data_IF_856601247024
#
_entry.id   IF_856601247024
#
_cell.length_a   1.000
_cell.length_b   1.000
_cell.length_c   1.000
_cell.angle_alpha   90.00
_cell.angle_beta   90.00
_cell.angle_gamma   90.00
#
_symmetry.space_group_name_H-M   'P 1'
#
loop_
_entity.id
_entity.type
_entity.pdbx_description
1 polymer ?
#
# COMPACT_ATOMS: atom_id res chain seq x y z
N UNK A 1 -12.08 -41.30 16.00
CA UNK A 1 -12.33 -39.60 15.34
C UNK A 1 -12.62 -38.88 16.94
N UNK A 2 -12.91 -39.23 18.49
CA UNK A 2 -12.36 -38.67 19.05
C UNK A 2 -10.91 -38.53 20.07
N UNK A 3 -9.82 -38.93 19.50
CA UNK A 3 -8.39 -38.88 19.60
C UNK A 3 -8.08 -37.67 18.93
N UNK A 4 -8.65 -37.48 17.57
CA UNK A 4 -7.85 -36.84 16.79
C UNK A 4 -8.35 -35.44 16.72
N UNK A 5 -9.57 -34.89 17.43
CA UNK A 5 -9.75 -33.75 18.09
C UNK A 5 -9.35 -33.09 18.84
N UNK A 6 -8.60 -33.88 19.79
CA UNK A 6 -7.84 -33.66 20.59
C UNK A 6 -6.12 -32.92 20.36
N UNK A 7 -5.70 -33.46 19.58
CA UNK A 7 -4.48 -33.50 19.19
C UNK A 7 -4.31 -31.95 18.66
N UNK A 8 -3.00 -31.27 19.23
CA UNK A 8 -3.08 -29.69 19.10
C UNK A 8 -2.81 -28.96 17.57
N UNK A 9 -2.26 -30.02 16.73
CA UNK A 9 -2.05 -29.95 15.02
C UNK A 9 -3.37 -29.82 14.53
N UNK A 10 -4.48 -30.63 14.77
CA UNK A 10 -5.72 -30.67 14.15
C UNK A 10 -6.67 -29.71 14.21
N UNK A 11 -6.41 -29.20 15.93
CA UNK A 11 -7.07 -28.15 16.46
C UNK A 11 -6.66 -26.35 15.79
N UNK A 12 -5.18 -26.55 15.51
CA UNK A 12 -4.56 -25.60 15.21
C UNK A 12 -5.22 -25.40 13.20
N UNK A 13 -4.96 -27.12 12.43
CA UNK A 13 -5.30 -26.93 11.15
C UNK A 13 -7.01 -26.10 10.90
N UNK A 14 -7.43 -26.82 11.86
CA UNK A 14 -9.29 -26.52 11.92
C UNK A 14 -9.62 -24.77 12.06
N UNK A 15 -8.76 -24.46 13.33
CA UNK A 15 -8.64 -22.81 13.20
C UNK A 15 -7.96 -21.85 12.25
N UNK A 16 -6.97 -22.55 11.46
CA UNK A 16 -6.17 -21.44 10.38
C UNK A 16 -6.15 -22.44 8.99
N UNK A 17 -7.66 -23.22 8.45
CA UNK A 17 -7.59 -24.22 7.60
C UNK A 17 -7.73 -22.11 6.06
N UNK A 18 -8.03 -21.11 6.27
CA UNK A 18 -8.12 -20.23 5.71
C UNK A 18 -6.42 -19.97 4.80
N UNK A 19 -5.39 -20.36 5.86
CA UNK A 19 -4.10 -20.31 5.21
C UNK A 19 -3.80 -21.39 4.19
N UNK A 20 -4.75 -22.11 4.30
CA UNK A 20 -4.04 -23.45 2.74
C UNK A 20 -3.61 -22.63 1.61
N UNK A 21 -5.39 -22.09 1.55
CA UNK A 21 -5.66 -21.20 -0.08
C UNK A 21 -4.56 -20.36 -0.27
N UNK A 22 -4.06 -19.82 0.66
CA UNK A 22 -3.42 -18.49 0.86
C UNK A 22 -1.63 -18.85 0.64
N UNK A 23 -1.16 -20.50 1.25
CA UNK A 23 -0.01 -20.94 0.59
C UNK A 23 -0.06 -21.35 -0.52
N UNK A 24 -1.22 -22.24 -0.98
CA UNK A 24 -1.02 -22.36 -2.24
C UNK A 24 -0.60 -21.54 -3.28
N UNK A 25 -2.01 -20.09 -3.42
CA UNK A 25 -1.48 -19.20 -4.47
C UNK A 25 -0.26 -19.14 -4.09
N UNK A 26 0.88 -18.81 -2.88
CA UNK A 26 1.91 -18.24 -3.04
C UNK A 26 3.29 -19.33 -3.11
N UNK A 27 2.86 -20.32 -3.27
CA UNK A 27 3.42 -21.33 -3.84
C UNK A 27 3.48 -21.08 -5.09
N UNK A 28 2.17 -21.47 -6.11
CA UNK A 28 1.85 -21.41 -7.74
C UNK A 28 2.59 -19.96 -7.82
N UNK A 29 2.30 -18.71 -7.15
CA UNK A 29 2.93 -17.74 -7.73
C UNK A 29 4.50 -17.60 -7.74
N UNK A 30 5.51 -18.47 -6.71
CA UNK A 30 6.72 -18.54 -6.80
C UNK A 30 7.19 -19.50 -7.82
N UNK A 31 5.84 -20.99 -7.51
CA UNK A 31 6.44 -21.74 -9.13
C UNK A 31 6.43 -20.75 -10.47
N UNK A 32 5.21 -19.93 -10.99
CA UNK A 32 5.56 -19.27 -12.04
C UNK A 32 6.48 -18.26 -12.30
N UNK A 33 6.80 -17.62 -11.21
CA UNK A 33 7.83 -16.57 -11.29
C UNK A 33 9.21 -18.06 -11.68
N UNK A 34 9.77 -18.63 -10.51
CA UNK A 34 10.78 -19.17 -10.81
C UNK A 34 11.06 -20.05 -12.07
N UNK A 35 9.33 -20.61 -12.30
CA UNK A 35 9.68 -21.10 -13.39
C UNK A 35 9.81 -20.84 -15.10
N UNK A 36 9.50 -19.57 -15.22
CA UNK A 36 9.74 -18.79 -16.17
C UNK A 36 11.17 -18.05 -16.39
N UNK A 37 11.92 -17.72 -14.90
CA UNK A 37 13.15 -16.74 -14.48
C UNK A 37 12.66 -15.10 -15.13
N UNK A 38 13.76 -14.90 -15.47
CA UNK A 38 13.63 -13.51 -16.12
C UNK A 38 12.34 -12.47 -16.85
N UNK A 39 11.87 -14.03 -18.02
CA UNK A 39 11.26 -13.73 -18.86
C UNK A 39 9.61 -13.28 -17.69
N UNK A 40 9.72 -13.44 -16.52
CA UNK A 40 8.72 -12.97 -15.74
C UNK A 40 8.49 -11.23 -15.45
N UNK A 41 9.76 -10.91 -15.31
CA UNK A 41 9.64 -9.49 -15.47
C UNK A 41 8.52 -8.54 -15.50
N UNK A 42 8.10 -7.78 -15.05
CA UNK A 42 6.82 -7.15 -15.69
C UNK A 42 7.63 -5.44 -16.21
N UNK A 43 6.97 -5.83 -17.63
CA UNK A 43 7.62 -4.05 -17.65
C UNK A 43 6.51 -3.45 -17.63
N UNK A 44 6.19 -2.55 -16.59
CA UNK A 44 4.78 -1.62 -16.16
C UNK A 44 5.34 -0.41 -15.61
N UNK A 45 5.01 0.62 -16.51
CA UNK A 45 5.74 2.22 -15.50
C UNK A 45 7.22 2.04 -15.41
N UNK A 46 7.77 2.42 -14.61
CA UNK A 46 8.97 2.90 -14.34
C UNK A 46 9.80 1.34 -13.53
N UNK A 47 9.09 1.07 -13.67
CA UNK A 47 9.69 -1.02 -12.54
C UNK A 47 10.48 -1.05 -13.73
N UNK A 48 10.97 -1.62 -14.45
CA UNK A 48 11.79 -2.04 -15.30
C UNK A 48 13.46 -1.37 -15.43
N UNK A 49 12.88 -0.33 -16.12
CA UNK A 49 13.93 0.66 -17.02
C UNK A 49 14.39 1.75 -15.86
N UNK A 50 13.79 2.16 -14.96
CA UNK A 50 14.18 2.73 -13.46
C UNK A 50 14.59 2.01 -12.41
N UNK A 51 13.54 1.56 -11.82
CA UNK A 51 13.61 0.35 -10.54
C UNK A 51 14.37 -0.27 -10.62
N UNK A 52 14.35 -1.69 -11.24
CA UNK A 52 15.38 -2.26 -11.68
C UNK A 52 16.99 -2.52 -12.24
N UNK A 53 16.78 -2.05 -13.14
CA UNK A 53 17.90 -1.24 -13.56
C UNK A 53 18.81 -0.63 -12.99
N UNK A 54 18.41 0.35 -11.64
CA UNK A 54 19.02 1.11 -10.84
C UNK A 54 19.77 -0.17 -9.62
N UNK A 55 18.97 -0.92 -9.28
CA UNK A 55 19.29 -2.17 -8.52
C UNK A 55 20.49 -3.19 -9.19
N UNK A 56 20.19 -3.29 -10.66
CA UNK A 56 21.56 -3.99 -11.19
C UNK A 56 22.56 -3.55 -11.21
N UNK A 57 22.66 -1.70 -11.77
CA UNK A 57 23.95 -0.89 -11.98
C UNK A 57 24.12 -0.96 -10.49
N UNK A 58 23.97 -0.84 -9.58
CA UNK A 58 24.74 -0.83 -8.38
C UNK A 58 25.06 -2.29 -7.65
N UNK A 59 24.41 -3.22 -8.50
CA UNK A 59 25.66 -4.63 -8.22
C UNK A 59 26.09 -4.66 -8.92
N UNK A 60 26.31 -4.52 -10.43
CA UNK A 60 27.07 -4.13 -11.18
C UNK A 60 28.84 -3.55 -10.58
N UNK A 61 28.33 -2.60 -10.35
CA UNK A 61 29.64 -1.73 -10.12
C UNK A 61 29.58 -2.09 -8.46
N UNK A 62 29.16 -2.45 -7.68
CA UNK A 62 29.28 -2.47 -5.96
C UNK A 62 29.04 -2.02 -5.56
N UNK A 63 28.46 -0.73 -5.94
CA UNK A 63 28.16 0.57 -5.27
C UNK A 63 26.79 0.68 -4.15
N UNK A 64 26.40 -0.28 -3.84
CA UNK A 64 25.34 0.05 -2.31
C UNK A 64 26.00 0.73 -1.42
N UNK A 65 26.84 0.58 -0.91
CA UNK A 65 27.39 1.64 0.24
C UNK A 65 28.07 2.33 0.25
N UNK A 66 28.19 2.66 -1.43
CA UNK A 66 29.46 4.10 -1.38
C UNK A 66 28.98 5.33 -1.53
N UNK A 67 29.63 6.11 -1.64
CA UNK A 67 29.37 7.47 -1.52
C UNK A 67 29.94 8.85 -2.08
N UNK A 68 29.13 9.49 -2.83
CA UNK A 68 30.25 10.47 -3.75
C UNK A 68 30.42 10.46 -5.05
N UNK A 69 30.06 9.09 -5.26
CA UNK A 69 30.34 8.12 -6.56
C UNK A 69 29.49 8.53 -7.77
N UNK A 70 30.05 8.24 -8.48
CA UNK A 70 29.04 8.20 -9.96
C UNK A 70 28.43 7.31 -10.70
N UNK A 71 27.59 6.49 -10.82
CA UNK A 71 26.77 5.22 -11.52
C UNK A 71 26.48 5.48 -13.01
N UNK A 72 26.74 4.21 -13.66
CA UNK A 72 26.44 4.52 -15.14
C UNK A 72 25.27 4.31 -15.46
N UNK A 73 24.73 4.81 -14.87
CA UNK A 73 22.86 4.95 -14.59
C UNK A 73 22.22 6.50 -15.14
N UNK A 74 21.29 6.10 -16.63
CA UNK A 74 20.92 7.42 -16.90
C UNK A 74 21.61 8.62 -17.61
N UNK A 75 23.15 7.95 -18.09
CA UNK A 75 23.90 8.63 -18.33
C UNK A 75 25.01 9.08 -17.57
N UNK A 76 25.04 8.75 -16.37
CA UNK A 76 25.73 9.36 -14.72
C UNK A 76 24.68 10.01 -14.06
N UNK A 77 24.91 9.09 -12.97
CA UNK A 77 24.28 9.86 -11.78
C UNK A 77 24.94 9.37 -10.29
N UNK A 78 24.74 10.38 -9.32
CA UNK A 78 25.45 10.49 -8.23
C UNK A 78 25.01 9.01 -7.50
N UNK A 79 25.49 8.62 -6.94
CA UNK A 79 24.59 7.01 -5.68
C UNK A 79 24.14 7.95 -4.92
N UNK A 80 24.29 8.70 -4.58
CA UNK A 80 23.36 9.62 -3.20
C UNK A 80 22.11 9.99 -3.72
N UNK A 81 21.76 10.38 -5.33
CA UNK A 81 20.59 9.87 -5.48
C UNK A 81 19.74 9.09 -5.52
N UNK A 82 19.98 7.46 -5.56
CA UNK A 82 19.64 6.59 -5.34
C UNK A 82 18.89 6.07 -4.37
N UNK A 83 18.11 5.06 -4.36
CA UNK A 83 17.37 4.72 -2.66
C UNK A 83 18.47 3.95 -2.08
N UNK A 84 17.97 4.36 -0.70
CA UNK A 84 19.17 3.95 0.68
C UNK A 84 18.65 2.79 0.73
N UNK A 85 20.14 2.04 1.04
CA UNK A 85 20.87 0.63 1.32
C UNK A 85 19.99 0.31 3.15
N UNK A 86 18.99 1.57 3.46
CA UNK A 86 18.59 1.21 4.87
C UNK A 86 17.22 0.66 4.37
N UNK A 87 16.53 0.61 2.87
CA UNK A 87 15.28 0.38 3.04
C UNK A 87 15.07 -1.20 2.88
N UNK A 88 14.21 -1.92 3.43
CA UNK A 88 14.03 -3.23 3.50
C UNK A 88 14.12 -3.87 1.53
N UNK A 89 13.84 -3.45 0.83
CA UNK A 89 13.80 -3.77 -0.79
C UNK A 89 14.58 -3.31 -1.00
N UNK A 90 15.59 -2.35 -0.64
CA UNK A 90 17.22 -2.32 -1.42
C UNK A 90 17.71 -3.74 -0.71
N UNK A 91 18.10 -3.63 0.97
CA UNK A 91 18.54 -4.72 1.21
C UNK A 91 18.25 -6.55 1.09
N UNK A 92 16.94 -7.00 0.00
CA UNK A 92 16.83 -7.55 -1.36
C UNK A 92 18.17 -7.70 -2.15
N UNK A 93 17.99 -6.64 -2.93
CA UNK A 93 18.92 -6.27 -3.99
C UNK A 93 20.72 -6.81 -3.69
N UNK A 94 20.45 -6.08 -2.46
CA UNK A 94 21.76 -6.26 -1.94
C UNK A 94 22.03 -8.02 -1.85
N UNK A 95 21.76 -8.62 -1.38
CA UNK A 95 21.91 -9.90 -0.83
C UNK A 95 21.25 -10.97 -1.73
N UNK A 96 20.34 -11.11 -2.67
CA UNK A 96 20.06 -11.76 -3.35
C UNK A 96 20.33 -11.41 -4.89
N UNK A 97 20.55 -12.57 -5.90
CA UNK A 97 20.26 -12.08 -7.42
C UNK A 97 18.62 -11.22 -7.68
N UNK A 98 19.47 -10.89 -8.56
CA UNK A 98 18.63 -9.33 -8.91
C UNK A 98 16.92 -9.58 -9.42
N UNK A 99 16.82 -10.59 -9.78
CA UNK A 99 15.23 -11.38 -10.21
C UNK A 99 14.66 -12.44 -9.04
N UNK A 100 15.61 -12.77 -7.93
CA UNK A 100 15.61 -13.57 -7.15
C UNK A 100 15.18 -12.25 -6.12
N UNK A 101 15.45 -11.29 -5.78
CA UNK A 101 15.12 -9.99 -5.15
C UNK A 101 13.71 -9.20 -5.51
N UNK A 102 13.61 -9.28 -6.80
CA UNK A 102 12.52 -8.87 -7.05
C UNK A 102 10.84 -9.81 -6.95
N UNK A 103 11.21 -11.17 -6.78
CA UNK A 103 10.55 -12.05 -6.52
C UNK A 103 10.10 -12.06 -5.01
N UNK A 104 11.23 -12.04 -4.44
CA UNK A 104 11.14 -12.03 -2.76
C UNK A 104 10.40 -10.47 -2.16
N UNK A 105 10.49 -9.67 -3.03
CA UNK A 105 9.73 -8.42 -2.80
C UNK A 105 8.19 -8.45 -3.06
N UNK A 106 7.85 -9.00 -4.40
CA UNK A 106 6.38 -9.32 -4.62
C UNK A 106 5.75 -10.31 -3.65
N UNK A 107 6.18 -11.30 -3.30
CA UNK A 107 5.75 -12.27 -2.32
C UNK A 107 5.58 -11.73 -0.58
N UNK A 108 6.85 -10.98 -0.40
CA UNK A 108 7.13 -10.37 0.43
C UNK A 108 5.80 -9.30 0.92
N UNK A 109 5.98 -8.42 -0.11
CA UNK A 109 4.27 -7.75 0.16
C UNK A 109 3.30 -7.84 -0.08
N UNK A 110 2.91 -8.85 -0.50
CA UNK A 110 1.58 -9.74 0.31
C UNK A 110 1.45 -10.33 1.54
N UNK A 111 2.69 -11.06 2.44
CA UNK A 111 2.69 -11.31 3.63
C UNK A 111 2.71 -10.01 4.21
N UNK A 112 3.64 -9.26 4.35
CA UNK A 112 3.54 -7.97 4.83
C UNK A 112 2.23 -7.44 5.30
N UNK A 113 1.03 -7.26 3.67
CA UNK A 113 -0.17 -6.62 3.81
C UNK A 113 -1.04 -7.21 4.36
N UNK A 114 -1.34 -8.97 4.25
CA UNK A 114 -1.86 -9.86 4.96
C UNK A 114 -1.61 -9.39 6.76
N UNK A 115 -0.31 -9.72 7.02
CA UNK A 115 -0.01 -9.62 8.63
C UNK A 115 -0.03 -7.86 9.15
N UNK A 116 0.13 -6.86 8.31
CA UNK A 116 -0.12 -5.87 8.88
C UNK A 116 -1.74 -5.44 9.32
N UNK A 117 -2.78 -5.92 8.19
CA UNK A 117 -3.67 -6.14 8.52
C UNK A 117 -3.99 -7.06 9.53
N UNK A 118 -3.90 -8.36 10.14
CA UNK A 118 -3.97 -9.05 10.79
C UNK A 118 -3.58 -8.21 12.23
N UNK A 119 -2.59 -7.25 12.92
CA UNK A 119 -2.39 -6.93 13.33
C UNK A 119 -3.42 -5.94 13.88
N UNK A 120 -3.44 -4.78 12.98
CA UNK A 120 -4.51 -3.56 13.45
C UNK A 120 -5.81 -4.58 13.33
N UNK A 121 -6.59 -5.01 12.61
CA UNK A 121 -7.46 -5.77 13.33
C UNK A 121 -8.21 -6.62 14.07
N UNK A 122 -6.95 -7.30 14.86
CA UNK A 122 -7.07 -7.54 16.17
C UNK A 122 -7.04 -7.11 16.98
N UNK A 123 -6.00 -5.43 16.99
CA UNK A 123 -5.81 -4.70 17.70
C UNK A 123 -7.32 -4.27 18.19
N UNK A 124 -8.34 -3.64 17.16
CA UNK A 124 -9.04 -3.31 17.01
C UNK A 124 -10.27 -3.92 17.48
N UNK A 125 -10.39 -5.40 17.12
CA UNK A 125 -11.69 -6.24 17.29
C UNK A 125 -10.90 -7.18 18.22
N UNK A 126 -10.26 -7.01 19.21
CA UNK A 126 -9.60 -8.07 20.40
C UNK A 126 -10.60 -9.02 20.71
N UNK A 127 -11.36 -8.92 20.98
CA UNK A 127 -12.74 -9.38 21.97
C UNK A 127 -13.59 -10.41 20.95
N UNK A 128 -13.18 -10.08 19.66
CA UNK A 128 -14.04 -11.06 18.75
C UNK A 128 -12.72 -11.41 17.57
N UNK A 129 -11.90 -11.18 18.23
CA UNK A 129 -10.80 -11.66 17.10
C UNK A 129 -10.68 -13.12 16.75
N UNK A 130 -11.29 -13.94 17.15
CA UNK A 130 -11.45 -15.56 16.93
C UNK A 130 -12.00 -15.62 16.32
N UNK A 131 -13.57 -15.02 16.17
CA UNK A 131 -14.37 -15.27 15.06
C UNK A 131 -14.07 -14.31 13.92
N UNK A 132 -13.52 -13.30 13.98
CA UNK A 132 -13.78 -12.58 12.94
C UNK A 132 -12.48 -13.26 12.26
N UNK A 133 -11.52 -13.84 12.70
CA UNK A 133 -9.88 -14.26 12.29
C UNK A 133 -9.95 -14.73 10.88
N UNK A 134 -10.77 -15.58 10.16
CA UNK A 134 -10.92 -16.24 8.88
C UNK A 134 -10.91 -14.33 7.99
N UNK A 135 -12.02 -13.82 8.31
CA UNK A 135 -12.30 -12.61 7.10
C UNK A 135 -11.03 -11.48 7.29
N UNK A 136 -10.29 -11.64 8.77
CA UNK A 136 -9.34 -10.76 8.80
C UNK A 136 -7.97 -10.73 7.87
N UNK A 137 -7.95 -12.16 7.84
CA UNK A 137 -6.77 -12.84 6.75
C UNK A 137 -6.56 -12.71 5.88
N UNK A 138 -8.00 -13.00 4.89
CA UNK A 138 -8.68 -13.10 3.83
C UNK A 138 -8.59 -11.56 3.26
N UNK A 139 -8.84 -10.70 4.19
CA UNK A 139 -8.78 -9.51 3.56
C UNK A 139 -7.73 -8.81 3.92
N UNK A 140 -6.85 -9.08 4.65
CA UNK A 140 -5.38 -8.60 4.31
C UNK A 140 -4.85 -9.26 3.59
N UNK A 141 -5.00 -10.59 2.77
CA UNK A 141 -4.59 -11.06 2.24
C UNK A 141 -4.80 -10.76 0.15
N UNK A 142 -6.38 -10.58 0.19
CA UNK A 142 -6.62 -9.30 -0.79
C UNK A 142 -6.08 -7.80 -0.76
N UNK A 143 -6.21 -7.26 0.12
CA UNK A 143 -5.31 -6.47 0.28
C UNK A 143 -3.49 -6.22 -0.03
N UNK A 144 -3.07 -6.97 0.16
CA UNK A 144 -1.58 -7.74 0.18
C UNK A 144 -1.52 -8.08 -1.63
N UNK A 145 -2.57 -8.48 -2.01
CA UNK A 145 -2.28 -8.83 -3.84
C UNK A 145 -3.16 -8.19 -4.78
N UNK A 146 -3.22 -6.92 -3.95
CA UNK A 146 -3.53 -5.40 -4.79
C UNK A 146 -2.21 -5.03 -5.87
N UNK A 147 -2.14 -5.03 -6.59
CA UNK A 147 -1.27 -4.26 -7.02
C UNK A 147 -1.02 -3.12 -6.98
N UNK A 148 0.51 -3.00 -6.29
CA UNK A 148 1.20 -2.04 -6.25
C UNK A 148 2.36 -1.98 -7.18
N UNK A 149 3.20 -0.83 -7.58
CA UNK A 149 4.73 -1.13 -8.33
C UNK A 149 5.57 -1.71 -6.73
N UNK A 150 6.26 -2.43 -7.66
CA UNK A 150 7.07 -3.81 -7.22
C UNK A 150 7.87 -2.93 -5.70
N UNK A 151 8.64 -1.35 -6.49
CA UNK A 151 9.49 -0.99 -5.71
C UNK A 151 8.87 -0.05 -4.69
N UNK A 152 7.94 0.12 -4.52
CA UNK A 152 6.78 0.37 -3.24
C UNK A 152 5.98 -0.39 -2.80
N UNK A 153 5.93 -1.75 -2.91
CA UNK A 153 4.88 -2.98 -2.40
C UNK A 153 4.97 -2.85 -1.12
N UNK A 154 6.45 -2.72 -0.76
CA UNK A 154 6.13 -3.31 1.22
C UNK A 154 5.91 -1.27 1.95
N UNK A 155 6.01 -0.52 1.31
CA UNK A 155 5.30 0.65 1.53
C UNK A 155 3.98 0.93 1.89
N UNK A 156 3.42 0.04 0.54
CA UNK A 156 1.96 0.14 0.71
C UNK A 156 1.54 -0.87 2.09
N UNK A 157 1.61 -1.74 1.43
CA UNK A 157 1.68 -3.17 2.10
C UNK A 157 1.63 -3.04 3.89
N UNK A 158 2.32 -1.71 4.37
CA UNK A 158 2.98 -2.02 5.48
C UNK A 158 1.88 -0.86 6.56
N UNK A 159 1.18 0.37 5.67
CA UNK A 159 0.10 1.02 6.16
C UNK A 159 -0.61 0.65 7.11
N UNK A 160 -1.34 -0.44 7.36
CA UNK A 160 -1.71 -1.14 8.25
C UNK A 160 -1.23 -0.64 9.91
N UNK A 161 0.03 -1.65 9.25
CA UNK A 161 1.68 -1.95 10.72
C UNK A 161 1.20 -0.29 10.86
N UNK A 162 2.14 1.06 10.23
CA UNK A 162 2.79 1.82 11.08
C UNK A 162 0.78 2.15 11.98
N UNK A 163 -0.48 2.21 11.28
CA UNK A 163 -1.79 2.85 11.88
C UNK A 163 -1.92 1.71 13.31
N UNK A 164 -1.24 0.36 12.95
CA UNK A 164 -1.47 -0.31 14.70
C UNK A 164 -0.12 0.14 15.03
N UNK A 165 0.96 0.43 14.94
CA UNK A 165 2.01 0.84 16.04
C UNK A 165 1.33 2.19 16.88
N UNK A 166 1.06 3.56 15.69
CA UNK A 166 0.28 4.81 16.56
C UNK A 166 -1.01 4.52 17.58
N UNK A 167 -1.65 3.67 17.21
CA UNK A 167 -2.47 2.61 18.32
C UNK A 167 -2.19 2.56 19.12
N UNK A 168 -1.06 1.58 18.94
CA UNK A 168 -0.21 0.84 20.69
C UNK A 168 0.55 2.10 20.82
N UNK A 169 1.06 2.89 20.21
CA UNK A 169 1.74 4.09 21.07
C UNK A 169 0.81 4.45 21.89
N UNK A 170 -0.40 4.90 21.11
CA UNK A 170 -1.37 6.15 21.74
C UNK A 170 -1.77 5.58 23.16
N UNK A 171 -2.40 3.93 23.36
CA UNK A 171 -2.81 3.31 24.17
C UNK A 171 -1.53 3.23 25.64
N UNK A 172 -1.09 2.47 24.74
CA UNK A 172 0.25 1.71 25.99
C UNK A 172 1.05 2.55 26.31
N UNK A 173 1.57 3.57 25.51
CA UNK A 173 3.02 4.27 25.70
C UNK A 173 4.19 3.51 25.69
N UNK A 174 4.41 2.09 25.60
CA UNK A 174 5.54 1.88 25.78
C UNK A 174 6.95 1.79 24.68
N UNK A 175 8.17 1.95 25.37
CA UNK A 175 9.84 2.31 24.72
C UNK A 175 9.81 1.24 23.31
N UNK A 176 8.94 0.08 23.43
CA UNK A 176 9.14 -0.82 22.39
C UNK A 176 8.28 -0.43 21.19
N UNK A 177 6.74 0.09 21.34
CA UNK A 177 6.34 0.94 20.18
C UNK A 177 7.30 1.86 19.69
N UNK A 178 7.80 2.97 20.50
CA UNK A 178 8.34 3.86 20.03
C UNK A 178 9.70 3.62 18.84
N UNK A 179 10.53 2.35 19.49
CA UNK A 179 11.30 1.68 18.54
C UNK A 179 10.78 1.12 17.47
N UNK A 180 9.50 0.44 17.25
CA UNK A 180 9.33 0.17 16.63
C UNK A 180 8.63 0.88 15.34
N UNK A 181 8.02 2.41 15.68
CA UNK A 181 7.76 3.02 15.09
C UNK A 181 9.23 4.04 14.68
N UNK A 182 10.60 3.93 15.03
CA UNK A 182 11.60 4.83 14.31
C UNK A 182 11.79 3.09 13.40
N UNK A 183 12.14 2.46 13.69
CA UNK A 183 12.47 0.85 12.50
C UNK A 183 11.22 1.13 11.58
N UNK A 184 10.32 1.60 11.57
CA UNK A 184 9.29 1.40 10.22
C UNK A 184 9.37 1.49 9.11
N UNK A 185 10.51 2.98 8.77
CA UNK A 185 10.97 3.32 7.69
C UNK A 185 11.47 2.55 6.83
N UNK A 186 11.85 0.96 7.17
CA UNK A 186 12.87 0.08 6.66
C UNK A 186 11.34 -0.55 5.35
N UNK A 187 10.57 -0.67 5.67
CA UNK A 187 9.69 -0.73 5.26
C UNK A 187 8.74 0.12 4.06
N UNK A 188 9.06 1.79 4.33
CA UNK A 188 8.16 3.03 4.34
C UNK A 188 8.98 3.78 3.38
N UNK A 189 9.05 4.80 2.41
CA UNK A 189 9.62 5.56 2.19
C UNK A 189 8.87 7.05 2.25
N UNK A 190 9.79 7.87 2.98
CA UNK A 190 9.26 9.32 3.03
C UNK A 190 9.14 9.94 1.60
N UNK A 191 9.69 9.81 0.77
CA UNK A 191 9.46 10.22 -0.62
C UNK A 191 8.08 9.84 -1.47
N UNK A 192 7.74 8.42 -0.73
CA UNK A 192 6.39 8.09 -1.44
C UNK A 192 5.30 8.35 -0.47
N UNK A 193 5.33 8.14 0.67
CA UNK A 193 4.22 7.97 1.64
C UNK A 193 4.69 8.60 3.30
N UNK A 194 5.67 8.88 3.52
CA UNK A 194 6.37 9.29 5.07
C UNK A 194 5.87 10.63 4.84
N UNK A 195 5.65 12.01 3.93
CA UNK A 195 5.57 13.28 4.65
C UNK A 195 3.56 12.82 4.72
N UNK A 196 3.17 12.25 3.62
CA UNK A 196 1.50 12.12 3.89
C UNK A 196 1.12 11.52 5.07
N UNK A 197 1.92 10.28 5.80
CA UNK A 197 1.76 9.74 6.79
C UNK A 197 1.96 10.65 8.35
N UNK A 198 3.51 11.11 8.08
CA UNK A 198 3.38 12.26 9.15
C UNK A 198 2.57 13.97 9.24
N UNK A 199 1.83 14.24 7.99
CA UNK A 199 0.93 14.80 7.55
C UNK A 199 -0.84 14.41 8.53
N UNK A 200 -1.08 12.84 7.98
CA UNK A 200 -2.16 12.61 8.75
C UNK A 200 -2.13 12.63 10.30
N UNK A 201 -0.35 11.86 10.93
CA UNK A 201 -0.63 12.31 12.23
C UNK A 201 -0.48 13.41 12.66
N UNK A 202 0.08 14.55 12.31
CA UNK A 202 -0.45 16.08 12.40
C UNK A 202 -1.18 16.43 12.74
N UNK A 203 -2.57 16.15 11.81
CA UNK A 203 -4.01 16.70 11.99
C UNK A 203 -4.73 15.55 12.76
N UNK A 204 -4.31 14.10 13.06
CA UNK A 204 -4.79 13.34 13.96
C UNK A 204 -4.59 13.94 15.67
N UNK A 205 -3.03 14.33 15.87
CA UNK A 205 -2.93 15.01 17.26
C UNK A 205 -3.77 16.47 16.92
N UNK A 206 -3.63 17.27 16.28
CA UNK A 206 -4.73 18.19 16.38
C UNK A 206 -6.04 18.26 16.99
N UNK A 207 -6.39 17.19 16.36
CA UNK A 207 -7.90 16.27 16.08
C UNK A 207 -8.36 16.36 17.55
N UNK A 208 -7.54 15.01 17.74
CA UNK A 208 -7.34 14.44 19.63
C UNK A 208 -7.08 15.47 20.07
N UNK A 209 -6.09 16.46 20.34
CA UNK A 209 -6.06 17.34 21.18
C UNK A 209 -7.30 18.78 21.76
N UNK A 210 -7.70 18.66 20.74
CA UNK A 210 -8.95 19.80 20.47
C UNK A 210 -10.04 18.96 21.39
N UNK A 211 -10.28 17.66 20.76
CA UNK A 211 -11.78 16.76 21.53
C UNK A 211 -11.33 16.55 22.46
N UNK A 212 -10.09 16.35 23.36
CA UNK A 212 -9.83 16.00 24.43
C UNK A 212 -9.45 17.01 25.56
N UNK A 213 -9.55 18.41 25.16
CA UNK A 213 -9.14 19.33 26.01
C UNK A 213 -7.47 19.50 26.56
N UNK A 214 -6.55 18.78 25.88
CA UNK A 214 -4.93 18.39 26.31
C UNK A 214 -4.42 17.82 25.12
N UNK A 215 -3.26 18.18 25.42
CA UNK A 215 -2.05 17.82 24.29
C UNK A 215 -1.98 16.31 24.23
N UNK A 216 -1.88 15.40 23.42
CA UNK A 216 -1.50 13.51 23.34
C UNK A 216 0.02 13.84 23.18
N UNK A 217 0.90 14.23 24.42
CA UNK A 217 2.02 13.67 24.51
C UNK A 217 2.77 12.52 23.72
N UNK A 218 2.25 11.94 23.65
CA UNK A 218 2.25 10.30 23.06
C UNK A 218 2.45 9.91 21.63
N UNK A 219 1.15 11.07 20.98
CA UNK A 219 1.95 11.15 19.38
C UNK A 219 2.35 12.26 18.89
N UNK A 220 2.64 13.24 20.19
CA UNK A 220 3.57 14.11 19.85
C UNK A 220 4.77 13.48 19.70
N UNK A 221 5.52 12.72 20.74
CA UNK A 221 6.53 12.11 20.45
C UNK A 221 7.23 10.92 19.45
N UNK A 222 5.67 10.23 19.55
CA UNK A 222 5.95 9.03 17.88
C UNK A 222 6.02 10.10 16.79
N UNK A 223 5.12 10.80 16.48
CA UNK A 223 5.52 12.06 15.45
C UNK A 223 6.93 12.52 14.82
N UNK A 224 7.77 12.97 16.26
CA UNK A 224 9.29 13.26 16.67
C UNK A 224 10.09 12.13 15.94
N UNK A 225 9.82 10.56 16.39
CA UNK A 225 10.11 9.18 16.46
C UNK A 225 10.28 9.12 14.98
N UNK A 226 9.30 8.73 14.28
CA UNK A 226 8.73 8.76 13.20
C UNK A 226 9.98 9.67 11.91
N UNK A 227 9.43 10.62 12.10
CA UNK A 227 10.29 11.16 11.44
C UNK A 227 11.63 11.97 11.56
N UNK A 228 12.34 11.38 12.70
CA UNK A 228 14.00 10.79 12.96
C UNK A 228 13.70 9.51 12.05
N UNK A 229 12.81 8.63 12.38
CA UNK A 229 12.87 7.18 11.75
C UNK A 229 13.82 7.48 10.25
N UNK A 230 12.50 8.06 9.60
CA UNK A 230 12.30 8.52 8.12
C UNK A 230 13.82 9.58 7.65
N UNK A 231 14.22 10.33 8.33
CA UNK A 231 15.45 10.95 8.54
C UNK A 231 16.38 9.76 8.23
N UNK A 232 16.30 9.23 9.21
CA UNK A 232 17.85 8.19 9.21
C UNK A 232 17.61 6.63 8.05
N UNK A 233 16.24 6.64 7.67
CA UNK A 233 16.44 5.33 6.62
C UNK A 233 16.76 6.53 5.67
N UNK A 234 16.24 6.96 5.22
CA UNK A 234 16.64 8.15 3.74
C UNK A 234 17.63 9.20 3.85
N UNK A 235 18.57 9.12 4.65
CA UNK A 235 19.57 9.91 4.92
C UNK A 235 20.19 10.40 3.75
N UNK A 236 20.28 9.85 2.30
CA UNK A 236 20.85 10.27 1.13
C UNK A 236 19.70 11.09 0.51
N UNK A 237 18.99 11.11 0.55
CA UNK A 237 17.91 12.55 0.12
C UNK A 237 17.46 13.07 0.94
N UNK A 238 17.50 13.46 2.31
CA UNK A 238 17.74 14.59 3.47
C UNK A 238 19.10 15.03 3.35
N UNK A 239 20.31 14.29 3.06
CA UNK A 239 21.30 15.00 2.71
C UNK A 239 21.48 15.42 1.53
N UNK A 240 21.03 14.93 0.24
CA UNK A 240 21.24 15.99 -0.68
C UNK A 240 20.27 17.16 -0.89
N UNK A 241 18.96 17.05 -0.22
CA UNK A 241 18.24 18.50 -0.13
C UNK A 241 18.97 19.78 1.00
N UNK A 242 19.77 18.81 2.09
CA UNK A 242 20.42 20.23 2.50
C UNK A 242 21.48 20.24 2.60
N UNK A 243 22.34 19.86 1.62
CA UNK A 243 23.71 19.80 1.16
C UNK A 243 23.35 20.36 -0.14
N UNK A 244 22.54 21.03 -0.77
CA UNK A 244 22.47 21.24 -2.49
C UNK A 244 22.89 20.77 -3.06
N UNK A 245 22.14 19.41 -3.59
CA UNK A 245 22.27 18.61 -4.71
C UNK A 245 21.82 19.36 -5.64
N UNK A 246 21.80 18.25 -7.02
CA UNK A 246 21.07 19.08 -8.14
C UNK A 246 19.80 19.00 -8.25
N UNK A 247 19.51 20.28 -9.07
CA UNK A 247 17.83 20.32 -9.05
C UNK A 247 16.95 19.06 -9.82
N UNK A 248 16.00 18.90 -9.40
CA UNK A 248 15.11 17.74 -9.80
C UNK A 248 14.20 17.88 -10.99
N UNK A 249 13.99 17.22 -11.73
CA UNK A 249 13.40 17.55 -13.30
C UNK A 249 11.98 17.69 -12.80
N UNK A 250 11.51 17.55 -11.37
CA UNK A 250 9.93 18.20 -10.93
C UNK A 250 9.75 19.63 -10.61
N UNK A 251 10.81 20.43 -10.44
CA UNK A 251 10.79 22.05 -10.69
C UNK A 251 10.25 22.12 -11.93
N UNK A 252 11.17 21.64 -12.97
CA UNK A 252 10.60 21.99 -14.64
C UNK A 252 9.67 21.35 -15.07
N UNK A 253 8.33 20.37 -14.41
CA UNK A 253 7.53 19.70 -15.10
C UNK A 253 6.07 21.07 -14.50
N UNK A 254 5.64 21.05 -16.15
CA UNK A 254 4.72 21.87 -16.43
C UNK A 254 3.25 20.94 -15.38
N UNK A 255 2.95 21.40 -14.54
CA UNK A 255 2.05 20.40 -14.23
C UNK A 255 0.70 21.01 -14.51
N UNK A 256 -0.53 20.53 -14.64
CA UNK A 256 -1.86 20.52 -15.04
C UNK A 256 -2.61 21.72 -14.46
N UNK A 257 -3.29 22.85 -15.22
CA UNK A 257 -3.87 24.14 -14.37
C UNK A 257 -5.30 23.23 -14.69
N UNK A 258 -6.33 22.98 -13.92
CA UNK A 258 -7.72 22.41 -14.34
C UNK A 258 -8.92 23.45 -13.71
N UNK A 259 -9.65 23.41 -14.43
CA UNK A 259 -10.83 24.27 -14.40
C UNK A 259 -11.87 23.88 -12.77
N UNK A 260 -12.62 24.47 -12.46
CA UNK A 260 -13.09 23.71 -11.20
C UNK A 260 -14.23 22.44 -11.56
N UNK A 261 -14.81 22.81 -12.70
CA UNK A 261 -15.45 21.59 -13.12
C UNK A 261 -14.58 19.98 -13.52
N UNK A 262 -13.05 20.51 -14.11
CA UNK A 262 -12.60 19.11 -14.65
C UNK A 262 -12.11 18.67 -13.00
N UNK A 263 -11.68 19.92 -11.59
CA UNK A 263 -11.20 19.32 -10.58
C UNK A 263 -12.22 18.85 -9.93
N UNK A 264 -13.55 18.91 -9.76
CA UNK A 264 -14.90 17.91 -9.18
C UNK A 264 -15.05 17.15 -9.95
N UNK A 265 -14.74 16.43 -11.62
CA UNK A 265 -14.51 15.54 -11.94
C UNK A 265 -13.85 14.26 -11.84
N UNK A 266 -12.31 15.06 -11.65
CA UNK A 266 -11.43 14.23 -10.97
C UNK A 266 -11.46 13.54 -10.06
N UNK A 267 -12.36 14.57 -8.82
CA UNK A 267 -12.37 13.82 -7.31
C UNK A 267 -13.75 12.75 -7.49
N UNK A 268 -14.74 12.63 -8.34
CA UNK A 268 -15.62 12.11 -8.72
C UNK A 268 -14.93 10.67 -9.12
N UNK A 269 -14.20 11.00 -10.25
CA UNK A 269 -13.44 9.79 -10.91
C UNK A 269 -12.53 9.22 -10.12
N UNK A 270 -11.82 9.55 -9.00
CA UNK A 270 -10.75 8.95 -8.29
C UNK A 270 -11.69 8.05 -7.13
N UNK A 271 -12.44 8.86 -6.51
CA UNK A 271 -13.57 8.17 -5.61
C UNK A 271 -13.74 6.94 -6.72
N UNK A 272 -14.72 6.99 -7.54
CA UNK A 272 -15.25 6.38 -8.23
C UNK A 272 -14.46 4.42 -8.56
N UNK A 273 -13.08 5.14 -9.00
CA UNK A 273 -12.42 4.32 -9.78
C UNK A 273 -11.58 3.71 -8.13
N UNK A 274 -11.04 4.31 -7.45
CA UNK A 274 -11.36 4.16 -6.31
C UNK A 274 -9.43 3.72 -6.37
N UNK A 275 -8.66 3.73 -6.81
CA UNK A 275 -7.20 3.00 -6.75
C UNK A 275 -6.80 3.77 -8.29
N UNK A 276 -5.92 4.18 -8.43
CA UNK A 276 -5.13 4.32 -9.94
C UNK A 276 -4.43 3.28 -10.27
N UNK A 277 -3.97 2.49 -9.69
CA UNK A 277 -3.31 1.10 -10.33
C UNK A 277 -4.14 -0.69 -10.09
N UNK A 278 -5.18 -0.34 -9.53
CA UNK A 278 -5.73 -1.62 -8.98
C UNK A 278 -6.87 -1.73 -8.92
N UNK A 279 -7.92 -1.80 -10.11
CA UNK A 279 -9.30 -0.84 -10.15
C UNK A 279 -9.76 -2.09 -10.54
N UNK A 280 -9.77 -3.27 -10.27
CA UNK A 280 -10.43 -4.27 -11.29
C UNK A 280 -11.12 -4.87 -10.55
N UNK A 281 -11.31 -4.84 -9.43
CA UNK A 281 -12.45 -5.46 -8.41
C UNK A 281 -13.31 -4.04 -7.55
N UNK A 282 -12.29 -2.81 -7.68
CA UNK A 282 -12.99 -2.05 -6.95
C UNK A 282 -14.77 -1.57 -7.18
N UNK A 283 -14.63 -1.35 -8.70
CA UNK A 283 -16.13 -0.71 -9.10
C UNK A 283 -16.98 -2.00 -8.97
N UNK A 284 -16.83 -3.09 -9.46
CA UNK A 284 -17.63 -4.04 -9.37
C UNK A 284 -18.35 -4.72 -7.91
N UNK A 285 -17.27 -5.15 -7.36
CA UNK A 285 -17.70 -5.45 -5.86
C UNK A 285 -17.55 -4.16 -4.36
N UNK A 286 -16.09 -3.68 -4.11
CA UNK A 286 -15.88 -3.09 -3.02
C UNK A 286 -16.94 -1.75 -2.78
N UNK A 287 -16.75 -0.80 -3.99
CA UNK A 287 -17.62 0.61 -3.98
C UNK A 287 -18.77 0.35 -3.97
N UNK A 288 -19.69 -0.68 -4.69
CA UNK A 288 -20.66 -0.58 -4.90
C UNK A 288 -21.48 -1.30 -3.40
N UNK A 289 -20.96 -2.40 -2.50
CA UNK A 289 -21.13 -3.15 -1.59
C UNK A 289 -20.54 -1.61 -0.35
N UNK A 290 -19.67 -0.70 -0.02
CA UNK A 290 -19.29 0.01 0.49
C UNK A 290 -20.79 1.48 0.23
N UNK A 291 -21.08 1.78 -1.17
CA UNK A 291 -22.08 2.49 -1.22
C UNK A 291 -23.10 2.41 -0.65
N UNK A 292 -23.96 0.66 -0.77
CA UNK A 292 -25.62 0.29 -0.65
C UNK A 292 -25.12 0.86 1.02
N UNK A 293 -24.05 0.01 1.82
CA UNK A 293 -24.22 0.09 3.04
C UNK A 293 -23.87 1.17 3.90
N UNK A 294 -23.11 2.45 3.26
CA UNK A 294 -23.24 3.69 3.28
C UNK A 294 -24.40 4.62 3.25
N UNK A 295 -25.40 4.21 1.99
CA UNK A 295 -26.76 4.67 2.15
C UNK A 295 -28.01 4.17 3.14
N UNK A 296 -27.47 2.88 2.96
CA UNK A 296 -28.45 2.36 4.28
C UNK A 296 -28.31 2.54 5.78
N UNK A 297 -26.94 2.64 6.14
CA UNK A 297 -26.65 2.97 7.28
C UNK A 297 -27.25 4.35 7.59
N UNK A 298 -26.74 5.57 6.99
CA UNK A 298 -27.23 6.60 6.92
C UNK A 298 -28.45 7.00 6.91
N UNK A 299 -29.13 6.43 6.28
CA UNK A 299 -30.68 6.64 6.07
C UNK A 299 -31.39 6.00 7.48
N UNK A 300 -30.80 5.20 7.72
CA UNK A 300 -31.63 4.50 9.57
C UNK A 300 -31.13 5.54 10.88
N UNK A 301 -29.67 6.10 10.32
CA UNK A 301 -29.81 6.91 11.81
C UNK A 301 -30.30 8.30 11.56
N UNK A 302 -30.49 9.15 10.26
CA UNK A 302 -31.27 9.97 9.69
C UNK A 302 -32.89 9.50 10.01
N UNK A 303 -33.55 8.54 9.91
CA UNK A 303 -34.75 8.21 10.22
C UNK A 303 -34.54 7.95 11.67
N UNK A 304 -34.04 7.37 12.36
CA UNK A 304 -33.94 7.28 14.12
C UNK A 304 -33.60 8.49 14.59
N UNK A 305 -33.33 9.70 13.70
CA UNK A 305 -32.77 10.94 14.75
C UNK A 305 -31.52 10.88 15.50
N UNK A 306 -30.63 9.68 15.28
CA UNK A 306 -29.26 9.59 15.25
C UNK A 306 -28.38 10.47 14.61
N UNK A 307 -28.78 11.73 14.45
CA UNK A 307 -27.72 12.32 13.96
C UNK A 307 -26.05 12.69 14.26
N UNK A 308 -25.62 12.44 15.65
CA UNK A 308 -24.68 12.56 16.14
C UNK A 308 -23.41 10.84 15.70
N UNK A 309 -24.57 9.75 15.68
CA UNK A 309 -24.07 8.75 15.11
C UNK A 309 -23.18 8.69 13.52
N UNK A 310 -24.02 9.20 12.86
CA UNK A 310 -23.08 9.56 11.61
C UNK A 310 -22.13 10.11 11.65
N UNK A 311 -21.57 10.90 12.49
CA UNK A 311 -20.18 12.01 12.64
C UNK A 311 -19.19 10.73 13.87
N UNK A 312 -19.70 9.95 14.46
CA UNK A 312 -19.20 9.13 15.17
C UNK A 312 -18.93 7.68 14.90
N UNK A 313 -19.24 7.57 13.58
CA UNK A 313 -19.32 5.73 13.40
C UNK A 313 -18.40 5.70 12.51
N UNK A 314 -17.37 4.85 12.69
CA UNK A 314 -15.96 4.58 12.59
C UNK A 314 -15.55 4.59 10.71
N UNK A 315 -17.06 3.69 10.11
CA UNK A 315 -17.46 3.69 8.90
C UNK A 315 -17.52 5.06 7.96
N UNK A 316 -18.27 5.50 8.75
CA UNK A 316 -18.45 7.01 8.31
C UNK A 316 -16.91 7.89 7.97
N UNK A 317 -16.18 7.40 9.16
CA UNK A 317 -14.98 8.20 9.13
C UNK A 317 -14.11 7.67 8.36
N UNK A 318 -13.78 6.58 7.74
CA UNK A 318 -13.55 5.92 6.29
C UNK A 318 -13.91 6.42 5.56
N UNK A 319 -14.72 6.19 5.14
CA UNK A 319 -15.82 7.03 3.97
C UNK A 319 -15.53 8.21 3.45
N UNK A 320 -15.65 9.41 4.77
CA UNK A 320 -15.08 10.61 4.87
C UNK A 320 -13.55 10.53 4.58
N UNK A 321 -12.93 10.06 4.88
CA UNK A 321 -11.27 10.05 4.78
C UNK A 321 -10.89 9.41 3.11
N UNK A 322 -11.48 9.17 2.92
CA UNK A 322 -11.30 8.56 1.07
C UNK A 322 -12.10 9.48 0.54
N UNK A 323 -13.30 10.30 0.91
CA UNK A 323 -13.84 11.52 0.06
C UNK A 323 -12.30 12.71 -0.02
N UNK A 324 -11.91 13.07 1.25
CA UNK A 324 -11.23 13.94 1.84
C UNK A 324 -9.98 13.80 0.85
N UNK A 325 -8.95 12.57 0.53
CA UNK A 325 -7.79 11.77 -0.24
C UNK A 325 -8.32 12.27 -1.83
N UNK A 326 -9.74 12.06 -2.29
CA UNK A 326 -9.92 12.48 -3.24
C UNK A 326 -10.25 13.91 -3.93
N UNK A 327 -10.49 14.38 -2.74
CA UNK A 327 -10.57 16.46 -3.07
C UNK A 327 -9.20 16.79 -3.05
N UNK A 328 -8.19 16.38 -1.71
CA UNK A 328 -6.93 16.31 -2.14
C UNK A 328 -6.45 16.24 -3.33
N UNK A 329 -6.70 14.86 -4.07
CA UNK A 329 -5.97 14.71 -5.35
C UNK A 329 -6.35 15.62 -6.41
N UNK A 330 -7.40 16.11 -6.51
CA UNK A 330 -7.99 16.72 -7.80
C UNK A 330 -7.78 18.15 -7.24
N UNK A 331 -7.84 19.14 -5.86
CA UNK A 331 -7.25 20.47 -5.67
C UNK A 331 -5.79 20.39 -6.49
N UNK A 332 -4.40 19.22 -6.11
CA UNK A 332 -3.62 19.18 -6.96
C UNK A 332 -3.46 19.83 -8.17
N UNK A 333 -4.34 19.73 -9.00
CA UNK A 333 -4.16 20.06 -10.40
C UNK A 333 -4.64 21.37 -10.61
N UNK A 334 -5.20 22.11 -9.17
CA UNK A 334 -5.33 23.97 -9.04
C UNK A 334 -4.29 24.37 -8.95
N UNK A 335 -4.18 24.97 -10.34
CA UNK A 335 -2.89 26.10 -10.11
C UNK A 335 -2.58 26.82 -9.33
N UNK A 336 -3.51 27.66 -9.18
CA UNK A 336 -3.77 28.90 -8.30
C UNK A 336 -3.35 28.28 -6.72
N UNK A 337 -4.05 27.45 -6.28
CA UNK A 337 -4.12 26.80 -4.55
C UNK A 337 -2.14 25.97 -4.31
N UNK A 338 -2.18 25.65 -5.87
CA UNK A 338 -0.69 24.62 -5.54
C UNK A 338 0.56 25.71 -5.36
N UNK A 339 0.12 27.05 -6.66
CA UNK A 339 1.41 28.05 -5.99
C UNK A 339 1.17 28.79 -5.27
N UNK A 340 0.26 28.99 -4.29
CA UNK A 340 -0.06 29.57 -3.00
C UNK A 340 0.69 28.55 -1.89
N UNK A 341 0.24 27.11 -2.16
CA UNK A 341 1.20 26.21 -0.88
C UNK A 341 2.80 26.20 -1.38
N UNK A 342 2.84 26.13 -2.56
CA UNK A 342 4.58 26.25 -2.72
C UNK A 342 5.19 27.37 -2.22
N UNK A 343 4.36 28.74 -2.25
CA UNK A 343 4.91 29.92 -1.68
C UNK A 343 5.20 30.04 -0.51
N UNK A 344 4.02 29.51 0.15
CA UNK A 344 3.64 29.50 1.94
C UNK A 344 4.60 28.37 2.40
N UNK A 345 5.30 27.42 1.96
CA UNK A 345 6.28 26.35 2.10
C UNK A 345 6.62 25.80 0.88
N UNK A 346 8.04 26.72 0.59
CA UNK A 346 9.12 26.36 -0.61
C UNK A 346 9.38 24.89 -0.38
N UNK A 347 10.16 24.53 0.47
CA UNK A 347 9.98 22.70 0.51
C UNK A 347 9.16 21.67 -0.04
N UNK A 348 7.90 22.31 -0.13
CA UNK A 348 6.68 21.24 -1.31
C UNK A 348 6.90 21.78 -2.62
N UNK A 349 7.31 22.41 -2.61
CA UNK A 349 7.79 22.81 -4.55
C UNK A 349 8.31 21.42 -5.21
N UNK A 350 6.80 20.80 -5.99
CA UNK A 350 6.91 19.66 -6.96
C UNK A 350 7.22 18.52 -6.12
N UNK A 351 6.41 18.89 -4.68
CA UNK A 351 5.30 17.88 -4.33
C UNK A 351 4.05 16.99 -4.92
N UNK A 352 4.15 15.88 -5.01
CA UNK A 352 2.97 15.34 -5.61
C UNK A 352 1.99 15.10 -4.58
N UNK A 353 0.96 15.82 -4.14
CA UNK A 353 0.32 15.76 -3.65
C UNK A 353 -1.09 15.39 -3.95
N UNK A 354 -1.10 14.80 -5.36
CA UNK A 354 -2.17 13.78 -5.94
C UNK A 354 -1.66 11.96 -4.83
N UNK A 355 -0.39 11.84 -4.71
CA UNK A 355 -0.20 10.20 -4.47
C UNK A 355 -0.86 9.81 -2.92
N UNK A 356 -2.04 10.69 -2.21
CA UNK A 356 -2.87 10.18 -1.10
C UNK A 356 -3.49 9.51 -1.49
N UNK A 357 -4.36 9.31 -2.90
CA UNK A 357 -5.19 8.13 -3.19
C UNK A 357 -4.23 7.02 -3.22
N UNK A 358 -2.90 7.04 -2.77
CA UNK A 358 -2.10 5.17 -2.47
C UNK A 358 -2.37 4.82 -1.26
N UNK A 359 -3.46 5.61 -0.26
CA UNK A 359 -3.74 5.27 0.85
C UNK A 359 -5.38 4.42 0.74
N UNK A 360 -6.03 4.93 -0.46
CA UNK A 360 -7.49 4.45 -0.50
C UNK A 360 -7.31 2.95 -1.05
N UNK A 361 -6.56 2.35 -1.34
CA UNK A 361 -7.00 0.47 -1.07
C UNK A 361 -6.81 -0.08 0.27
N UNK A 362 -5.83 0.25 1.15
CA UNK A 362 -6.23 0.44 2.89
C UNK A 362 -7.58 0.35 3.14
N UNK A 363 -8.11 1.84 3.44
CA UNK A 363 -9.14 2.53 3.53
C UNK A 363 -10.61 1.92 2.43
N UNK A 364 -10.44 1.46 1.52
CA UNK A 364 -11.54 0.64 1.05
C UNK A 364 -11.72 -0.77 1.60
N UNK A 365 -10.66 -1.59 1.34
CA UNK A 365 -10.76 -3.05 2.01
C UNK A 365 -11.14 -2.80 3.58
N UNK A 366 -10.42 -2.01 4.61
CA UNK A 366 -10.99 -1.54 5.46
C UNK A 366 -12.52 -1.30 5.86
N UNK A 367 -13.16 -0.51 4.81
CA UNK A 367 -14.76 -0.38 5.02
C UNK A 367 -15.05 -1.61 4.33
N UNK A 368 -14.84 -2.30 3.61
CA UNK A 368 -15.14 -3.84 2.98
C UNK A 368 -15.09 -4.23 4.35
N UNK A 369 -14.25 -4.33 4.79
CA UNK A 369 -14.40 -5.04 6.49
C UNK A 369 -15.05 -5.39 7.33
N UNK A 370 -15.54 -3.44 7.36
CA UNK A 370 -16.32 -3.21 8.49
C UNK A 370 -18.21 -3.42 8.37
N UNK A 371 -17.75 -3.57 6.60
CA UNK A 371 -19.39 -4.34 6.24
C UNK A 371 -19.78 -5.37 6.76
N UNK A 372 -18.75 -6.14 6.13
CA UNK A 372 -18.51 -7.82 6.08
C UNK A 372 -18.66 -8.08 7.80
N UNK A 373 -18.17 -7.85 8.45
CA UNK A 373 -18.40 -8.30 10.21
C UNK A 373 -19.83 -7.43 10.96
N UNK A 374 -20.06 -6.11 10.38
CA UNK A 374 -21.44 -5.71 11.06
C UNK A 374 -22.56 -6.36 10.19
N UNK A 375 -22.59 -6.57 9.38
CA UNK A 375 -23.64 -7.47 8.60
C UNK A 375 -23.68 -8.87 9.32
N UNK A 376 -22.68 -9.33 9.40
CA UNK A 376 -22.39 -11.22 10.74
C UNK A 376 -22.73 -10.50 11.90
N UNK A 377 -22.21 -9.51 12.72
CA UNK A 377 -23.01 -9.21 13.96
C UNK A 377 -24.53 -9.01 14.22
N UNK A 378 -25.03 -8.39 12.91
CA UNK A 378 -26.32 -8.25 13.14
C UNK A 378 -27.52 -9.15 12.39
N UNK A 379 -26.51 -10.37 12.42
CA UNK A 379 -27.55 -11.89 11.81
C UNK A 379 -27.66 -12.12 10.46
N UNK A 380 -27.22 -10.65 10.13
CA UNK A 380 -28.06 -10.70 7.56
C UNK A 380 -27.19 -11.62 7.37
N UNK A 381 -25.97 -11.92 7.48
CA UNK A 381 -25.41 -13.55 6.75
C UNK A 381 -24.33 -14.02 7.87
N UNK A 382 -23.97 -15.38 7.29
CA UNK A 382 -23.02 -16.41 7.80
C UNK A 382 -21.75 -15.61 7.96
N UNK A 383 -20.57 -16.03 9.17
CA UNK A 383 -19.40 -16.28 8.43
C UNK A 383 -18.66 -16.88 7.08
N UNK A 384 -19.32 -17.83 6.91
CA UNK A 384 -18.92 -18.08 5.78
C UNK A 384 -19.37 -17.52 4.48
N UNK A 385 -20.32 -16.76 4.36
CA UNK A 385 -21.05 -15.82 3.67
C UNK A 385 -20.30 -14.69 3.28
N UNK A 386 -19.19 -14.15 4.53
CA UNK A 386 -18.64 -13.03 4.71
C UNK A 386 -16.88 -13.58 3.90
N UNK A 387 -16.83 -14.68 4.47
CA UNK A 387 -15.38 -15.18 3.78
C UNK A 387 -15.72 -15.43 2.53
N UNK A 388 -16.67 -15.97 1.99
CA UNK A 388 -17.01 -16.46 0.74
C UNK A 388 -16.83 -14.94 -0.41
N UNK A 389 -17.43 -13.92 -0.21
CA UNK A 389 -17.42 -12.36 -0.94
C UNK A 389 -15.59 -12.07 -0.98
N UNK A 390 -14.88 -12.33 0.59
CA UNK A 390 -13.38 -11.89 0.55
C UNK A 390 -13.26 -12.63 -0.53
N UNK A 391 -12.83 -13.99 -0.78
CA UNK A 391 -12.56 -15.03 -1.45
C UNK A 391 -12.71 -14.86 -2.70
N UNK A 392 -13.90 -14.47 -3.27
CA UNK A 392 -14.23 -13.96 -4.47
C UNK A 392 -13.40 -12.37 -4.96
N UNK A 393 -13.87 -11.50 -4.43
CA UNK A 393 -13.20 -10.17 -4.39
C UNK A 393 -11.54 -10.74 -3.99
N UNK A 394 -10.62 -11.42 -3.89
CA UNK A 394 -9.32 -11.91 -4.47
C UNK A 394 -9.49 -12.59 -5.24
N UNK A 395 -10.22 -13.62 -5.87
CA UNK A 395 -10.03 -14.69 -7.09
C UNK A 395 -10.40 -13.03 -8.33
N UNK A 396 -10.95 -12.36 -8.42
CA UNK A 396 -11.14 -11.63 -8.75
C UNK A 396 -10.43 -10.51 -9.28
N UNK A 397 -9.38 -10.06 -7.98
CA UNK A 397 -8.40 -9.36 -8.61
C UNK A 397 -7.05 -9.97 -9.58
N UNK A 398 -7.12 -11.48 -8.97
CA UNK A 398 -5.94 -11.90 -9.64
C UNK A 398 -6.34 -12.56 -11.38
N UNK A 399 -7.80 -12.81 -11.18
CA UNK A 399 -8.07 -12.97 -12.97
C UNK A 399 -8.62 -11.73 -13.54
N UNK A 400 -8.71 -10.57 -13.33
CA UNK A 400 -9.27 -9.32 -13.89
C UNK A 400 -7.98 -8.97 -14.82
N UNK A 401 -8.11 -8.86 -15.60
CA UNK A 401 -6.99 -8.38 -16.54
C UNK A 401 -7.12 -6.91 -16.62
N UNK A 402 -5.53 -6.54 -16.25
CA UNK A 402 -5.04 -5.16 -15.49
C UNK A 402 -3.46 -5.41 -16.30
N UNK A 403 -3.40 -4.25 -17.29
CA UNK A 403 -1.98 -4.36 -17.64
C UNK A 403 -1.10 -3.84 -16.19
N UNK A 404 -1.81 -3.14 -15.31
CA UNK A 404 -0.92 -3.27 -13.74
C UNK A 404 -1.03 -4.26 -12.95
N UNK A 405 -1.79 -5.54 -13.25
CA UNK A 405 -1.65 -6.69 -12.56
C UNK A 405 -0.76 -7.70 -13.26
N UNK A 406 0.49 -7.24 -11.95
CA UNK A 406 1.89 -8.53 -11.99
C UNK A 406 1.10 -10.12 -12.25
N UNK A 407 0.39 -10.03 -11.34
CA UNK A 407 -0.08 -11.41 -11.25
C UNK A 407 -1.07 -12.22 -12.29
N UNK A 408 -1.63 -10.85 -12.61
CA UNK A 408 -2.40 -11.60 -14.09
C UNK A 408 -1.36 -11.62 -15.19
N UNK A 409 -0.74 -10.84 -15.46
CA UNK A 409 0.55 -10.93 -16.42
C UNK A 409 1.82 -11.63 -16.30
N UNK A 410 2.13 -11.82 -15.16
CA UNK A 410 2.96 -13.36 -15.34
C UNK A 410 2.62 -14.43 -15.52
N UNK A 411 1.17 -14.75 -14.81
CA UNK A 411 0.41 -16.25 -13.84
C UNK A 411 -0.08 -16.20 -15.07
N UNK A 412 -1.27 -15.72 -15.82
CA UNK A 412 -1.75 -15.69 -16.93
C UNK A 412 -1.45 -15.85 -18.25
N UNK A 413 -0.61 -14.62 -18.86
CA UNK A 413 -0.10 -14.45 -20.26
C UNK A 413 1.03 -15.78 -20.31
N UNK A 414 2.12 -15.99 -19.23
CA UNK A 414 2.90 -16.72 -19.73
C UNK A 414 2.33 -18.39 -19.52
N UNK A 415 1.29 -18.67 -18.17
CA UNK A 415 0.62 -19.93 -19.39
C UNK A 415 0.19 -19.78 -20.09
N UNK A 416 -0.33 -18.89 -20.81
CA UNK A 416 -0.94 -18.68 -22.07
C UNK A 416 -0.64 -19.47 -22.78
N UNK A 417 1.48 -18.73 -23.34
CA UNK A 417 2.14 -18.98 -23.86
C UNK A 417 2.39 -20.37 -24.02
N UNK A 418 2.50 -21.11 -22.94
CA UNK A 418 2.99 -22.18 -22.28
C UNK A 418 2.06 -23.34 -23.08
N UNK A 419 0.72 -23.03 -23.21
CA UNK A 419 -0.16 -23.83 -23.43
C UNK A 419 -0.54 -23.90 -25.21
N UNK A 420 -0.18 -22.59 -25.87
CA UNK A 420 -0.53 -22.44 -26.94
C UNK A 420 0.55 -22.08 -28.26
N UNK A 421 1.57 -22.34 -27.40
CA UNK A 421 2.88 -22.11 -27.98
C UNK A 421 2.86 -20.72 -28.56
N UNK A 422 2.05 -19.91 -28.30
CA UNK A 422 2.26 -18.36 -28.73
C UNK A 422 2.90 -17.53 -27.89
N UNK A 423 3.63 -16.65 -28.43
CA UNK A 423 4.47 -15.83 -27.79
C UNK A 423 3.50 -14.27 -27.45
N UNK A 424 3.74 -13.28 -26.70
CA UNK A 424 2.37 -12.42 -26.66
C UNK A 424 3.95 -11.30 -26.84
N UNK A 425 3.18 -11.11 -27.71
CA UNK A 425 4.02 -9.75 -28.92
C UNK A 425 4.87 -8.50 -28.09
N UNK A 426 3.57 -8.00 -27.99
CA UNK A 426 3.81 -6.55 -26.44
C UNK A 426 5.00 -6.68 -25.25
N UNK A 427 5.25 -8.48 -24.69
CA UNK A 427 5.76 -8.21 -23.71
C UNK A 427 7.16 -8.50 -23.84
N UNK A 428 7.08 -9.41 -25.00
CA UNK A 428 8.59 -9.56 -25.34
C UNK A 428 9.51 -8.75 -25.95
N UNK A 429 8.58 -7.40 -26.41
CA UNK A 429 9.48 -6.53 -26.86
C UNK A 429 9.88 -5.40 -25.30
N UNK A 430 8.92 -5.28 -24.64
CA UNK A 430 9.83 -4.87 -23.70
C UNK A 430 10.49 -5.46 -22.66
N UNK A 431 10.49 -6.42 -22.49
CA UNK A 431 11.61 -7.38 -21.86
C UNK A 431 12.59 -7.79 -22.66
N UNK A 432 12.71 -7.65 -23.85
CA UNK A 432 14.30 -7.42 -24.94
C UNK A 432 14.81 -5.78 -24.07
N UNK A 433 13.98 -5.34 -24.47
CA UNK A 433 14.25 -3.32 -23.99
C UNK A 433 15.42 -3.67 -23.02
N UNK A 434 14.56 -3.98 -21.76
CA UNK A 434 14.84 -4.52 -20.60
C UNK A 434 15.85 -5.25 -19.80
N UNK A 435 16.27 -6.48 -20.61
CA UNK A 435 17.37 -6.92 -20.78
C UNK A 435 18.86 -6.45 -21.17
N UNK A 436 18.38 -5.64 -22.28
CA UNK A 436 19.09 -5.14 -22.86
C UNK A 436 20.25 -3.87 -21.67
N UNK A 437 19.12 -3.19 -21.27
CA UNK A 437 19.52 -2.24 -19.87
C UNK A 437 20.07 -2.69 -18.99
N UNK A 438 19.91 -4.30 -18.67
CA UNK A 438 20.53 -5.18 -17.61
C UNK A 438 21.87 -5.44 -17.83
N UNK A 439 22.48 -6.23 -18.91
CA UNK A 439 23.01 -5.97 -19.72
C UNK A 439 24.13 -5.46 -19.89
#
# INVERSE_FOLDING_TARGET
MKDLTQRKWFVWLTAYWFLFPVAGFLLLAAGVFFGYGERSYIAVHDNMDLFLAQFQMLKNTNSFLAHGVEIPFLGGISRDNLPSEMSLYTVLYMFFPTYTAYVLGILGKILLGMFSFRLLAGELFADKYVIYRPVIYMTGFVYGIVWFFPAFGFAFASIPLCVYLLIKVYRDGGKRWYLALFVYPLVSYFSYHGLFILGYLVIAIVWLSVRDRKPVWRLMAALVVLAAGYVGCEYRLFGQMLLGGEETIRSSIVNADLSFAQILQEIGTVWKDGIFHADGVHAKVVLPVCVIYFLLLNSRYLYQRQWKKIFHDPFNFVMAFLLFNSVVYGLYDCGSLRRLVEALVPPLEGWQFNRTIFFNPFLWYGALFLVLIRLYDRGVWTMWLANGIVCAAALAVILTPNRYNDLYFTCYNRAYEHFHGTEVDELDYEQFYAQALLE
#
